data_IF_938600134073
#
_entry.id   IF_938600134073
#
_cell.length_a   1.000
_cell.length_b   1.000
_cell.length_c   1.000
_cell.angle_alpha   90.00
_cell.angle_beta   90.00
_cell.angle_gamma   90.00
#
_symmetry.space_group_name_H-M   'P 1'
#
loop_
_entity.id
_entity.type
_entity.pdbx_description
1 polymer ?
#
# COMPACT_ATOMS: atom_id res chain seq x y z
N UNK A 1 -35.98 24.05 20.90
CA UNK A 1 -35.13 24.60 22.23
C UNK A 1 -33.80 24.77 21.72
N UNK A 2 -33.30 25.80 22.17
CA UNK A 2 -31.76 26.00 22.24
C UNK A 2 -30.85 25.06 22.94
N UNK A 3 -31.17 24.29 23.55
CA UNK A 3 -30.31 23.07 24.11
C UNK A 3 -30.12 22.11 23.27
N UNK A 4 -31.64 21.80 22.40
CA UNK A 4 -31.27 20.91 20.99
C UNK A 4 -30.09 20.95 20.08
N UNK A 5 -30.08 22.68 19.94
CA UNK A 5 -29.04 23.18 19.09
C UNK A 5 -27.62 23.33 19.17
N UNK A 6 -27.72 23.08 20.92
CA UNK A 6 -26.39 22.87 21.16
C UNK A 6 -25.67 21.46 21.57
N UNK A 7 -26.45 20.72 21.39
CA UNK A 7 -26.49 19.23 22.08
C UNK A 7 -25.88 18.79 20.29
N UNK A 8 -26.76 18.98 19.44
CA UNK A 8 -26.41 18.80 18.02
C UNK A 8 -24.60 19.41 17.83
N UNK A 9 -24.51 20.33 17.98
CA UNK A 9 -23.47 21.45 17.82
C UNK A 9 -21.96 20.50 18.43
N UNK A 10 -22.63 20.11 19.63
CA UNK A 10 -21.43 18.95 20.42
C UNK A 10 -21.39 18.00 19.91
N UNK A 11 -22.25 17.14 19.31
CA UNK A 11 -22.38 15.75 18.69
C UNK A 11 -21.34 16.27 17.37
N UNK A 12 -21.60 17.27 16.60
CA UNK A 12 -20.52 17.57 15.32
C UNK A 12 -19.31 18.15 15.51
N UNK A 13 -19.34 18.60 16.22
CA UNK A 13 -18.01 19.11 17.28
C UNK A 13 -17.03 17.80 17.60
N UNK A 14 -17.53 16.60 17.56
CA UNK A 14 -17.14 15.46 18.23
C UNK A 14 -16.75 14.09 17.26
N UNK A 15 -17.01 14.82 15.41
CA UNK A 15 -16.69 14.39 14.19
C UNK A 15 -15.67 15.46 13.78
N UNK A 16 -15.31 16.61 14.48
CA UNK A 16 -14.51 17.14 14.10
C UNK A 16 -13.08 17.49 14.68
N UNK A 17 -12.33 16.58 14.14
CA UNK A 17 -11.71 15.55 15.12
C UNK A 17 -10.61 14.46 14.45
N UNK A 18 -9.78 13.33 15.14
CA UNK A 18 -9.04 12.86 14.74
C UNK A 18 -9.90 11.73 14.63
N UNK A 19 -10.02 11.07 13.72
CA UNK A 19 -10.36 9.70 13.85
C UNK A 19 -9.30 8.64 13.79
N UNK A 20 -10.03 7.90 14.93
CA UNK A 20 -9.02 6.60 15.79
C UNK A 20 -9.77 5.36 15.27
N UNK A 21 -8.35 4.66 14.33
CA UNK A 21 -9.02 3.50 14.09
C UNK A 21 -8.34 2.41 15.07
N UNK A 22 -8.54 1.25 15.09
CA UNK A 22 -6.85 0.34 15.71
C UNK A 22 -6.93 -0.59 14.22
N UNK A 23 -5.57 -0.69 14.19
CA UNK A 23 -4.80 -1.65 13.60
C UNK A 23 -4.73 -3.25 14.37
N UNK A 24 -5.25 -3.79 15.40
CA UNK A 24 -4.99 -4.41 15.59
C UNK A 24 -3.24 -5.10 16.04
N UNK A 25 -3.08 -6.46 15.24
CA UNK A 25 -1.90 -6.62 15.25
C UNK A 25 -1.16 -6.37 14.24
N UNK A 26 -2.14 -6.05 13.25
CA UNK A 26 -0.58 -5.32 12.05
C UNK A 26 0.12 -3.62 12.45
N UNK A 27 1.21 -4.02 11.79
CA UNK A 27 2.39 -2.53 11.89
C UNK A 27 2.78 -1.88 10.84
N UNK A 28 2.75 -0.95 10.31
CA UNK A 28 3.49 -0.22 9.66
C UNK A 28 4.35 -0.76 9.17
N UNK A 29 5.14 -1.63 7.81
CA UNK A 29 6.90 -2.07 7.90
C UNK A 29 7.15 -0.90 7.32
N UNK A 30 6.79 0.45 6.49
CA UNK A 30 7.34 1.35 6.36
C UNK A 30 6.27 2.79 6.58
N UNK A 31 6.96 4.21 6.43
CA UNK A 31 6.23 5.17 7.19
C UNK A 31 4.89 4.75 6.33
N UNK A 32 3.56 5.39 7.20
CA UNK A 32 2.49 5.59 6.72
C UNK A 32 1.75 4.78 5.93
N UNK A 33 2.26 3.21 5.77
CA UNK A 33 1.90 1.86 4.98
C UNK A 33 0.17 1.95 5.14
N UNK A 34 0.13 1.94 6.62
CA UNK A 34 -1.60 1.15 7.13
C UNK A 34 -2.38 2.41 6.34
N UNK A 35 -1.80 3.80 6.25
CA UNK A 35 -2.75 5.08 6.19
C UNK A 35 -2.75 5.16 5.11
N UNK A 36 -1.70 5.27 4.09
CA UNK A 36 -2.30 4.92 2.45
C UNK A 36 -2.92 4.17 1.78
N UNK A 37 -2.87 2.66 2.54
CA UNK A 37 -3.50 1.18 2.46
C UNK A 37 -5.01 1.77 2.52
N UNK A 38 -5.62 2.26 3.66
CA UNK A 38 -6.80 2.68 3.98
C UNK A 38 -7.61 4.02 2.75
N UNK A 39 -6.53 4.99 2.59
CA UNK A 39 -6.68 5.89 1.91
C UNK A 39 -7.42 5.52 -0.15
N UNK A 40 -6.50 4.55 -0.21
CA UNK A 40 -6.34 4.38 -1.57
C UNK A 40 -7.60 3.14 -1.53
N UNK A 41 -8.05 2.62 -0.28
CA UNK A 41 -9.55 2.24 0.15
C UNK A 41 -10.36 3.21 -0.47
N UNK A 42 -10.40 4.09 0.50
CA UNK A 42 -11.12 5.51 0.48
C UNK A 42 -11.75 5.92 -0.92
N UNK A 43 -10.07 5.88 -2.00
CA UNK A 43 -9.91 6.45 -3.58
C UNK A 43 -10.97 5.65 -3.89
N UNK A 44 -11.09 4.40 -3.73
CA UNK A 44 -11.73 2.97 -4.31
C UNK A 44 -13.36 3.03 -4.20
N UNK A 45 -13.28 3.50 -3.22
CA UNK A 45 -14.92 3.69 -2.40
C UNK A 45 -15.86 4.52 -3.21
N UNK A 46 -15.20 5.90 -3.25
CA UNK A 46 -15.71 6.60 -3.89
C UNK A 46 -16.11 6.63 -4.75
N UNK A 47 -15.56 6.25 -5.43
CA UNK A 47 -15.61 5.99 -7.09
C UNK A 47 -17.45 5.85 -7.82
N UNK A 48 -17.98 5.17 -7.03
CA UNK A 48 -19.17 4.82 -6.77
C UNK A 48 -20.29 4.97 -6.20
N UNK A 49 -20.07 6.10 -5.69
CA UNK A 49 -20.89 7.28 -4.26
C UNK A 49 -21.65 8.07 -5.61
N UNK A 50 -22.62 8.64 -5.07
CA UNK A 50 -23.27 9.81 -5.86
C UNK A 50 -22.59 10.92 -5.24
N UNK A 51 -21.99 11.91 -6.02
CA UNK A 51 -21.69 12.84 -5.43
C UNK A 51 -21.85 14.12 -4.78
N UNK A 52 -23.45 14.17 -4.85
CA UNK A 52 -23.89 15.01 -3.63
C UNK A 52 -24.68 14.15 -2.21
N UNK A 53 -24.32 12.88 -2.55
CA UNK A 53 -24.55 12.11 -1.27
C UNK A 53 -23.51 12.33 0.09
N UNK A 54 -24.21 12.34 1.01
CA UNK A 54 -23.24 12.48 2.63
C UNK A 54 -22.28 11.40 2.59
N UNK A 55 -22.20 10.30 2.27
CA UNK A 55 -20.98 9.44 2.07
C UNK A 55 -19.80 10.10 1.46
N UNK A 56 -20.28 10.59 -0.16
CA UNK A 56 -19.11 11.09 -0.27
C UNK A 56 -18.34 12.50 -0.53
N UNK A 57 -19.67 13.25 0.41
CA UNK A 57 -18.62 14.23 0.85
C UNK A 57 -17.86 13.99 2.05
N UNK A 58 -18.21 12.79 3.02
CA UNK A 58 -17.29 12.35 4.08
C UNK A 58 -16.12 11.59 3.24
N UNK A 59 -15.82 10.83 2.02
CA UNK A 59 -14.65 10.57 1.72
C UNK A 59 -14.11 11.24 1.27
N UNK A 60 -14.93 12.35 0.22
CA UNK A 60 -13.69 12.96 -0.37
C UNK A 60 -12.88 14.16 1.06
N UNK A 61 -13.62 14.78 2.28
CA UNK A 61 -12.92 15.52 3.06
C UNK A 61 -12.02 14.62 3.72
N UNK A 62 -12.07 13.30 3.80
CA UNK A 62 -11.27 12.25 4.31
C UNK A 62 -9.78 12.51 3.46
N UNK A 63 -9.94 11.87 1.95
CA UNK A 63 -9.15 11.68 1.02
C UNK A 63 -8.29 13.40 0.83
N UNK A 64 -8.79 14.66 0.67
CA UNK A 64 -7.96 15.67 0.64
C UNK A 64 -7.49 16.42 2.47
N UNK A 65 -7.82 16.12 3.34
CA UNK A 65 -7.21 16.47 4.62
C UNK A 65 -6.40 15.49 5.43
N UNK A 66 -5.78 14.11 4.64
CA UNK A 66 -4.68 13.33 4.90
C UNK A 66 -3.88 12.77 4.27
N UNK A 67 -2.75 13.71 4.49
CA UNK A 67 -1.64 13.13 3.57
C UNK A 67 -1.01 12.12 3.05
N UNK A 68 -1.29 11.53 1.77
CA UNK A 68 -0.51 10.16 1.57
C UNK A 68 0.85 10.34 1.37
N UNK A 69 1.54 9.49 2.05
CA UNK A 69 2.85 9.20 2.15
C UNK A 69 4.08 9.05 0.91
N UNK A 70 4.43 9.58 0.60
CA UNK A 70 5.43 9.51 -0.89
C UNK A 70 6.34 8.12 -1.10
N UNK A 71 6.83 7.40 0.06
CA UNK A 71 7.17 6.82 0.69
C UNK A 71 6.59 5.14 -0.25
N UNK A 72 5.56 5.07 -0.14
CA UNK A 72 4.78 3.79 -0.82
C UNK A 72 5.27 4.19 -2.53
N UNK A 73 5.00 5.76 -3.43
CA UNK A 73 5.05 5.61 -4.48
C UNK A 73 6.58 5.29 -4.71
N UNK A 74 7.52 5.57 -3.83
CA UNK A 74 9.00 5.46 -4.06
C UNK A 74 9.43 3.96 -4.06
N UNK A 75 8.83 3.64 -3.30
CA UNK A 75 8.91 1.64 -2.92
C UNK A 75 8.30 1.27 -4.30
N UNK A 76 6.98 1.36 -5.35
CA UNK A 76 6.78 0.95 -6.00
C UNK A 76 7.26 1.37 -7.05
N UNK A 77 8.04 2.38 -7.31
CA UNK A 77 9.23 2.78 -8.59
C UNK A 77 10.23 2.50 -8.32
N UNK A 78 10.73 1.92 -7.32
CA UNK A 78 11.81 1.05 -6.82
C UNK A 78 11.82 0.03 -7.38
N UNK A 79 10.74 -1.02 -7.01
CA UNK A 79 10.70 -2.25 -7.47
C UNK A 79 10.62 -2.39 -8.74
N UNK A 80 9.43 -1.59 -9.47
CA UNK A 80 9.49 -1.45 -10.74
C UNK A 80 10.94 -1.27 -11.90
N UNK A 81 11.24 -0.55 -11.26
CA UNK A 81 13.28 -0.02 -11.81
C UNK A 81 13.85 -1.61 -11.62
N UNK A 82 13.84 -2.05 -10.82
CA UNK A 82 14.78 -3.22 -10.11
C UNK A 82 14.20 -4.21 -11.16
N UNK A 83 12.96 -4.78 -11.22
CA UNK A 83 12.82 -5.60 -12.10
C UNK A 83 12.71 -5.28 -13.10
N UNK A 84 12.59 -4.36 -14.09
CA UNK A 84 12.56 -4.15 -15.63
C UNK A 84 13.27 -5.22 -16.23
N UNK A 85 13.12 -5.82 -17.31
CA UNK A 85 14.11 -6.06 -17.62
C UNK A 85 15.04 -7.69 -17.10
N UNK A 86 14.27 -8.10 -15.58
CA UNK A 86 15.14 -8.52 -15.13
C UNK A 86 15.80 -10.03 -15.83
N UNK A 87 16.61 -10.08 -15.76
CA UNK A 87 17.58 -11.14 -16.17
C UNK A 87 18.58 -12.63 -15.27
N UNK A 88 18.70 -12.21 -14.28
CA UNK A 88 19.11 -12.88 -12.95
C UNK A 88 19.59 -12.10 -11.89
N UNK A 89 19.71 -12.50 -10.51
CA UNK A 89 19.53 -11.88 -9.62
C UNK A 89 21.24 -11.17 -9.23
N UNK A 90 21.25 -10.13 -9.98
CA UNK A 90 22.64 -9.43 -10.00
C UNK A 90 22.69 -8.90 -8.58
N UNK A 91 23.81 -8.62 -8.30
CA UNK A 91 24.15 -7.88 -6.47
C UNK A 91 23.04 -6.07 -6.40
N UNK A 92 22.80 -5.39 -7.41
CA UNK A 92 22.26 -4.45 -7.63
C UNK A 92 20.58 -4.94 -7.51
N UNK A 93 20.37 -5.82 -8.21
CA UNK A 93 18.67 -6.76 -8.38
C UNK A 93 18.58 -6.89 -6.45
N UNK A 94 19.56 -7.63 -6.04
CA UNK A 94 19.29 -7.82 -4.47
C UNK A 94 19.69 -7.53 -3.60
N UNK A 95 20.24 -6.44 -3.96
CA UNK A 95 20.23 -4.85 -3.07
C UNK A 95 19.33 -4.27 -3.21
N UNK A 96 19.06 -3.76 -4.19
CA UNK A 96 17.56 -2.96 -4.14
C UNK A 96 16.05 -4.20 -3.51
N UNK A 97 16.10 -4.78 -3.69
CA UNK A 97 15.26 -6.04 -3.20
C UNK A 97 15.29 -6.11 -1.74
N UNK A 98 16.37 -6.21 -1.30
CA UNK A 98 16.75 -6.18 0.37
C UNK A 98 16.38 -5.03 0.73
N UNK A 99 16.63 -3.33 0.18
CA UNK A 99 16.38 -1.93 0.27
C UNK A 99 14.94 -1.81 0.54
N UNK A 100 14.32 -2.63 -0.26
CA UNK A 100 12.79 -2.88 -0.41
C UNK A 100 11.97 -3.50 0.85
N UNK A 101 12.93 -4.23 1.52
CA UNK A 101 12.41 -5.03 2.53
C UNK A 101 12.23 -6.50 2.47
N UNK A 102 13.03 -7.42 1.17
CA UNK A 102 12.87 -8.30 0.88
C UNK A 102 13.90 -9.25 1.59
N UNK A 103 13.94 -10.13 1.83
CA UNK A 103 14.81 -11.60 1.69
C UNK A 103 14.70 -12.29 0.58
N UNK A 104 15.60 -12.97 0.51
CA UNK A 104 15.89 -13.94 -1.13
C UNK A 104 16.36 -15.22 -0.75
N UNK A 105 15.77 -16.31 -0.48
CA UNK A 105 16.41 -17.52 -0.70
C UNK A 105 16.30 -18.46 -2.37
N UNK A 106 17.49 -19.10 -2.13
CA UNK A 106 17.60 -20.16 -3.52
C UNK A 106 16.71 -21.30 -3.45
N UNK A 107 15.20 -21.27 -4.12
CA UNK A 107 14.80 -22.93 -4.38
C UNK A 107 15.30 -23.31 -6.09
N UNK A 108 15.79 -24.01 -5.96
CA UNK A 108 16.29 -24.94 -7.19
C UNK A 108 16.07 -23.60 -8.32
N UNK A 109 15.21 -24.03 -9.39
CA UNK A 109 15.28 -23.16 -10.67
C UNK A 109 14.94 -21.24 -10.14
N UNK A 110 14.36 -21.05 -8.92
CA UNK A 110 13.29 -19.90 -8.73
C UNK A 110 14.09 -19.35 -7.18
N UNK A 111 14.00 -18.15 -6.92
CA UNK A 111 14.29 -17.20 -5.82
C UNK A 111 12.60 -17.73 -5.09
N UNK A 112 12.63 -17.79 -3.84
CA UNK A 112 11.67 -16.99 -3.02
C UNK A 112 11.95 -15.78 -2.67
N UNK A 113 11.00 -15.07 -2.46
CA UNK A 113 11.17 -13.73 -1.94
C UNK A 113 10.32 -13.74 -1.33
N UNK A 114 10.82 -13.20 -0.16
CA UNK A 114 9.83 -12.52 1.10
C UNK A 114 9.82 -10.96 2.13
N UNK A 115 9.05 -10.92 1.92
CA UNK A 115 8.68 -9.20 2.34
C UNK A 115 8.70 -9.26 3.72
N UNK A 116 9.59 -8.73 4.61
CA UNK A 116 9.64 -7.92 5.91
C UNK A 116 9.53 -9.65 6.67
N UNK A 117 9.77 -10.35 6.04
CA UNK A 117 10.66 -11.80 7.06
C UNK A 117 9.10 -12.67 7.07
N UNK A 118 8.25 -12.01 6.62
CA UNK A 118 6.52 -12.95 6.91
C UNK A 118 5.87 -13.55 5.73
N UNK A 119 5.95 -14.67 5.69
CA UNK A 119 5.65 -15.80 4.95
C UNK A 119 4.52 -15.77 3.99
N UNK A 120 3.76 -14.84 4.82
CA UNK A 120 2.10 -14.62 4.45
C UNK A 120 2.54 -13.54 3.01
N UNK A 121 3.59 -13.05 2.83
CA UNK A 121 4.07 -11.97 1.82
C UNK A 121 5.07 -12.49 1.17
N UNK A 122 4.71 -13.51 0.15
CA UNK A 122 6.01 -14.01 -0.55
C UNK A 122 5.41 -14.02 -2.09
N UNK A 123 7.06 -14.52 -2.84
CA UNK A 123 6.72 -14.32 -4.08
C UNK A 123 8.04 -15.11 -5.06
N UNK A 124 7.74 -16.47 -5.78
CA UNK A 124 8.30 -16.92 -6.68
C UNK A 124 8.75 -16.67 -8.03
N UNK A 125 10.16 -15.71 -7.95
CA UNK A 125 10.80 -15.23 -8.87
C UNK A 125 11.77 -16.18 -9.30
N UNK A 126 11.84 -16.25 -10.84
CA UNK A 126 12.54 -17.34 -11.94
C UNK A 126 14.30 -16.55 -11.48
N UNK A 127 14.74 -17.64 -11.64
CA UNK A 127 16.40 -16.90 -11.41
C UNK A 127 16.69 -16.63 -12.77
N UNK A 128 16.46 -17.16 -14.16
CA UNK A 128 16.46 -16.41 -15.22
C UNK A 128 15.10 -15.88 -15.32
N UNK A 129 15.37 -14.66 -16.14
CA UNK A 129 14.25 -14.14 -16.43
C UNK A 129 14.31 -14.15 -18.24
N UNK A 130 12.69 -14.73 -18.53
CA UNK A 130 11.96 -15.69 -19.92
C UNK A 130 12.23 -14.40 -21.09
N UNK A 131 11.56 -13.38 -19.96
CA UNK A 131 11.18 -12.08 -21.16
C UNK A 131 11.00 -10.24 -20.50
N UNK A 132 10.61 -9.75 -21.56
CA UNK A 132 10.25 -8.49 -20.80
C UNK A 132 8.84 -8.33 -20.17
N UNK A 133 7.74 -9.40 -20.65
CA UNK A 133 6.51 -9.38 -20.57
C UNK A 133 6.23 -10.27 -19.11
N UNK A 134 7.32 -10.95 -18.65
CA UNK A 134 7.76 -11.99 -17.67
C UNK A 134 7.98 -10.92 -16.42
N UNK A 135 8.65 -9.63 -16.53
CA UNK A 135 9.52 -9.19 -15.64
C UNK A 135 8.39 -8.13 -15.64
N UNK A 136 7.47 -7.69 -16.14
CA UNK A 136 6.36 -6.68 -15.74
C UNK A 136 4.74 -7.52 -14.74
N UNK A 137 5.28 -8.76 -15.59
CA UNK A 137 4.37 -9.82 -14.36
C UNK A 137 4.40 -9.81 -12.73
N UNK A 138 5.96 -10.30 -12.85
CA UNK A 138 6.16 -10.28 -11.46
C UNK A 138 6.36 -8.70 -11.06
N UNK A 139 6.50 -7.88 -11.55
CA UNK A 139 6.63 -6.25 -10.90
C UNK A 139 4.57 -6.64 -10.43
N UNK A 140 3.76 -6.68 -11.12
CA UNK A 140 2.31 -6.10 -10.79
C UNK A 140 2.06 -7.07 -9.87
N UNK A 141 2.52 -8.49 -9.68
CA UNK A 141 1.98 -9.97 -9.06
C UNK A 141 2.55 -8.99 -7.28
N UNK A 142 4.42 -8.60 -7.32
CA UNK A 142 4.83 -8.09 -6.22
C UNK A 142 4.29 -7.01 -5.88
N UNK A 143 3.69 -5.79 -6.74
CA UNK A 143 3.03 -4.77 -5.89
C UNK A 143 1.91 -5.18 -5.70
N UNK A 144 1.28 -6.03 -5.86
CA UNK A 144 -0.76 -6.53 -5.42
C UNK A 144 -0.28 -7.34 -4.22
N UNK A 145 1.04 -7.93 -3.76
CA UNK A 145 0.51 -8.34 -2.53
C UNK A 145 1.44 -7.31 -1.21
N UNK A 146 1.65 -6.48 -1.96
CA UNK A 146 2.51 -5.45 -0.96
C UNK A 146 2.00 -3.94 -0.78
N UNK A 147 1.47 -3.52 -1.37
CA UNK A 147 0.79 -2.34 -1.95
C UNK A 147 -0.62 -2.22 -2.51
#
# INVERSE_FOLDING_TARGET
SLEHRVRTLQSQASAQGSIVLNAGEETDFFDGEIKNIIIDALKTAIKNKNEFGRSYHILSSLIANNEYNKETESRRQLLKRTLTGYRSMDSATQRNLKDLGFSASSDGKHWKLTYNEDPRYSYILPKTGSDHRGSLNAISDIANIIF
#
